data_IF_239985960779
#
_entry.id   IF_239985960779
#
_cell.length_a   1.000
_cell.length_b   1.000
_cell.length_c   1.000
_cell.angle_alpha   90.00
_cell.angle_beta   90.00
_cell.angle_gamma   90.00
#
_symmetry.space_group_name_H-M   'P 1'
#
loop_
_entity.id
_entity.type
_entity.pdbx_description
1 polymer ?
#
# COMPACT_ATOMS: atom_id res chain seq x y z
N UNK A 1 13.31 -20.54 55.05
CA UNK A 1 13.66 -21.13 53.77
C UNK A 1 12.71 -20.92 53.02
N UNK A 2 12.14 -19.99 52.39
CA UNK A 2 11.26 -19.90 51.33
C UNK A 2 11.61 -20.11 50.04
N UNK A 3 10.76 -21.13 49.19
CA UNK A 3 11.48 -21.69 47.85
C UNK A 3 10.61 -20.83 46.62
N UNK A 4 10.73 -19.66 46.18
CA UNK A 4 9.78 -18.90 45.05
C UNK A 4 10.00 -19.43 43.60
N UNK A 5 8.68 -20.49 43.50
CA UNK A 5 8.91 -21.21 42.14
C UNK A 5 8.20 -20.05 41.31
N UNK A 6 9.11 -19.11 40.63
CA UNK A 6 9.46 -19.13 39.46
C UNK A 6 8.36 -19.36 37.94
N UNK A 7 7.22 -19.24 37.90
CA UNK A 7 6.56 -20.16 36.63
C UNK A 7 6.93 -19.21 35.80
N UNK A 8 8.04 -19.63 34.42
CA UNK A 8 8.07 -19.50 33.38
C UNK A 8 6.81 -20.11 32.26
N UNK A 9 6.11 -18.49 32.05
CA UNK A 9 5.56 -18.39 30.76
C UNK A 9 5.82 -18.24 29.52
N UNK A 10 5.87 -19.61 29.21
CA UNK A 10 6.30 -20.22 28.09
C UNK A 10 4.82 -18.98 26.87
N UNK A 11 5.04 -17.78 26.71
CA UNK A 11 4.39 -17.05 25.51
C UNK A 11 5.11 -18.16 24.01
N UNK A 12 4.06 -19.33 23.91
CA UNK A 12 4.71 -19.49 22.25
C UNK A 12 3.94 -18.59 21.41
N UNK A 13 4.40 -17.47 21.10
CA UNK A 13 4.77 -16.66 19.92
C UNK A 13 4.14 -17.39 18.70
N UNK A 14 3.11 -17.62 18.35
CA UNK A 14 2.34 -18.50 16.97
C UNK A 14 2.89 -17.14 15.83
N UNK A 15 3.75 -18.23 14.91
CA UNK A 15 4.06 -17.59 13.48
C UNK A 15 3.24 -16.42 12.92
N UNK A 16 2.89 -15.19 12.84
CA UNK A 16 2.26 -14.25 11.91
C UNK A 16 1.78 -14.83 10.54
N UNK A 17 1.14 -15.72 10.30
CA UNK A 17 0.45 -16.26 9.43
C UNK A 17 0.16 -15.44 8.10
N UNK A 18 0.73 -15.47 6.75
CA UNK A 18 0.72 -14.87 5.96
C UNK A 18 -1.00 -15.24 5.72
N UNK A 19 -1.37 -13.50 5.22
CA UNK A 19 -2.96 -13.65 4.78
C UNK A 19 -2.98 -12.89 3.15
N UNK A 20 -2.76 -14.44 2.25
CA UNK A 20 -3.06 -14.10 1.16
C UNK A 20 -4.77 -13.90 0.79
N UNK A 21 -4.70 -12.61 0.69
CA UNK A 21 -6.15 -11.81 0.01
C UNK A 21 -6.18 -11.58 -1.09
N UNK A 22 -4.84 -11.69 -2.05
CA UNK A 22 -5.05 -10.85 -3.62
C UNK A 22 -4.47 -11.30 -3.98
N UNK A 23 -4.05 -12.88 -4.39
CA UNK A 23 -3.56 -13.65 -5.47
C UNK A 23 -4.47 -14.30 -6.52
N UNK A 24 -5.54 -14.58 -6.64
CA UNK A 24 -6.15 -15.22 -7.27
C UNK A 24 -7.10 -14.13 -8.20
N UNK A 25 -6.93 -13.56 -8.61
CA UNK A 25 -7.33 -12.27 -9.41
C UNK A 25 -6.31 -10.80 -9.88
N UNK A 26 -5.17 -11.67 -9.66
CA UNK A 26 -3.81 -10.76 -9.79
C UNK A 26 -3.84 -9.40 -11.40
N UNK A 27 -4.50 -10.21 -12.45
CA UNK A 27 -4.80 -9.69 -13.77
C UNK A 27 -5.55 -8.43 -13.87
N UNK A 28 -6.65 -9.01 -13.90
CA UNK A 28 -7.52 -7.83 -13.71
C UNK A 28 -7.65 -6.46 -12.31
N UNK A 29 -6.58 -7.27 -11.42
CA UNK A 29 -6.95 -6.32 -10.77
C UNK A 29 -5.63 -5.46 -10.93
N UNK A 30 -4.73 -5.45 -11.14
CA UNK A 30 -3.60 -4.67 -12.05
C UNK A 30 -3.86 -3.44 -13.19
N UNK A 31 -5.26 -3.62 -13.66
CA UNK A 31 -6.07 -3.02 -15.06
C UNK A 31 -6.58 -1.78 -14.25
N UNK A 32 -7.22 -2.13 -13.12
CA UNK A 32 -8.34 -1.71 -12.63
C UNK A 32 -7.78 -0.71 -11.12
N UNK A 33 -7.08 -0.89 -11.01
CA UNK A 33 -6.11 0.18 -9.62
C UNK A 33 -5.84 1.25 -10.20
N UNK A 34 -5.91 2.98 -9.28
CA UNK A 34 -5.35 3.72 -9.74
C UNK A 34 -4.00 3.96 -9.21
N UNK A 35 -3.10 4.26 -10.28
CA UNK A 35 -2.06 4.71 -10.28
C UNK A 35 -1.66 5.90 -9.48
N UNK A 36 -0.61 5.92 -8.88
CA UNK A 36 0.30 6.79 -7.97
C UNK A 36 0.70 8.11 -8.97
N UNK A 37 0.17 9.47 -8.32
CA UNK A 37 1.06 10.37 -8.83
C UNK A 37 2.56 10.50 -9.22
N UNK A 38 3.18 10.94 -10.79
CA UNK A 38 4.56 10.77 -10.80
C UNK A 38 4.96 11.46 -9.94
N UNK A 39 4.65 13.19 -9.15
CA UNK A 39 4.89 14.11 -8.33
C UNK A 39 5.15 13.44 -6.87
N UNK A 40 4.73 12.37 -6.32
CA UNK A 40 4.79 12.01 -5.36
C UNK A 40 6.26 10.88 -5.47
N UNK A 41 6.27 10.40 -6.54
CA UNK A 41 7.68 9.80 -7.00
C UNK A 41 9.05 10.69 -6.62
N UNK A 42 8.69 11.71 -7.58
CA UNK A 42 9.58 13.13 -7.99
C UNK A 42 10.07 13.67 -6.33
N UNK A 43 9.11 13.49 -5.56
CA UNK A 43 9.39 14.19 -3.67
C UNK A 43 10.16 13.22 -3.09
N UNK A 44 9.94 12.32 -3.63
CA UNK A 44 10.60 11.42 -2.44
C UNK A 44 11.98 11.26 -3.14
N UNK A 45 11.95 10.97 -4.25
CA UNK A 45 13.69 10.98 -5.02
C UNK A 45 14.32 12.35 -4.70
N UNK A 46 13.49 13.41 -4.73
CA UNK A 46 14.11 14.74 -3.90
C UNK A 46 14.65 14.89 -2.58
N UNK A 47 14.29 13.92 -1.61
CA UNK A 47 14.65 13.61 -0.69
C UNK A 47 15.96 12.92 -0.31
N UNK A 48 16.57 12.05 -1.13
CA UNK A 48 17.70 10.99 -1.30
C UNK A 48 19.05 11.87 -1.82
N UNK A 49 19.87 11.90 -1.34
CA UNK A 49 21.18 12.40 -2.03
C UNK A 49 21.50 11.43 -2.97
N UNK A 50 21.14 10.06 -3.11
CA UNK A 50 21.79 8.68 -3.88
C UNK A 50 20.88 8.09 -4.36
N UNK A 51 21.21 7.47 -5.64
CA UNK A 51 20.22 6.66 -6.50
C UNK A 51 20.63 5.52 -6.51
N UNK A 52 21.61 4.51 -5.65
CA UNK A 52 21.95 3.50 -6.08
C UNK A 52 21.22 2.27 -5.82
N UNK A 53 20.06 2.48 -4.67
CA UNK A 53 19.49 1.67 -4.19
C UNK A 53 18.10 1.87 -3.58
N UNK A 54 17.04 1.97 -4.72
CA UNK A 54 15.58 1.56 -3.93
C UNK A 54 15.44 0.01 -3.45
N UNK A 55 14.49 -0.04 -1.98
CA UNK A 55 13.77 -1.58 -1.77
C UNK A 55 12.05 -0.94 -2.10
N UNK A 56 11.46 -1.29 -2.84
CA UNK A 56 9.99 -1.54 -2.92
C UNK A 56 9.28 -2.75 -2.19
N UNK A 57 8.91 -2.45 -0.82
CA UNK A 57 8.78 -3.54 -0.19
C UNK A 57 7.03 -3.79 0.14
N UNK A 58 6.60 -5.07 -0.08
CA UNK A 58 5.72 -5.33 -0.53
C UNK A 58 5.08 -5.20 -1.62
N UNK A 59 5.79 -5.37 -2.84
CA UNK A 59 5.57 -4.83 -4.01
C UNK A 59 4.26 -5.21 -4.83
N UNK A 60 3.37 -6.25 -4.39
CA UNK A 60 2.37 -6.26 -4.85
C UNK A 60 3.47 -7.03 -6.67
N UNK A 61 2.70 -6.38 -7.58
CA UNK A 61 2.42 -6.30 -8.80
C UNK A 61 3.42 -5.32 -9.48
N UNK A 62 4.74 -4.73 -8.57
CA UNK A 62 5.49 -3.77 -9.04
C UNK A 62 4.93 -2.78 -9.33
N UNK A 63 3.78 -1.98 -9.28
CA UNK A 63 3.57 -0.56 -9.62
C UNK A 63 4.19 0.58 -9.05
N UNK A 64 4.97 0.75 -7.90
CA UNK A 64 5.47 1.76 -7.39
C UNK A 64 7.09 1.23 -8.08
N UNK A 65 7.62 0.09 -7.77
CA UNK A 65 8.94 -0.31 -8.65
C UNK A 65 8.88 0.34 -9.89
N UNK A 66 8.11 -0.07 -10.50
CA UNK A 66 8.02 0.37 -11.85
C UNK A 66 8.80 2.08 -11.87
N UNK A 67 7.81 3.20 -10.93
CA UNK A 67 8.03 4.18 -11.25
C UNK A 67 9.80 4.59 -10.68
N UNK A 68 10.11 3.85 -9.51
CA UNK A 68 11.20 3.92 -8.50
C UNK A 68 12.44 3.48 -9.86
N UNK A 69 12.47 2.41 -10.84
CA UNK A 69 13.24 2.40 -11.86
C UNK A 69 13.71 3.11 -12.96
N UNK A 70 12.79 4.55 -12.73
CA UNK A 70 13.29 5.41 -13.79
C UNK A 70 14.35 6.76 -13.05
N UNK A 71 14.50 6.55 -12.09
CA UNK A 71 15.19 7.04 -11.02
C UNK A 71 16.50 6.93 -10.21
N UNK A 72 16.67 5.31 -10.36
CA UNK A 72 17.64 4.63 -9.19
C UNK A 72 18.15 3.55 -10.24
N UNK A 73 19.50 3.45 -9.81
CA UNK A 73 20.31 2.44 -10.39
C UNK A 73 19.93 0.86 -10.73
N UNK A 74 19.76 0.91 -9.45
CA UNK A 74 18.66 -0.62 -9.15
C UNK A 74 17.47 -0.52 -8.34
N UNK A 75 16.18 -1.31 -8.69
CA UNK A 75 15.42 -1.50 -7.50
C UNK A 75 15.40 -2.92 -6.90
N UNK A 76 15.16 -3.31 -5.93
CA UNK A 76 14.55 -4.80 -5.35
C UNK A 76 12.94 -4.36 -4.98
N UNK A 77 12.51 -4.99 -5.53
CA UNK A 77 10.98 -5.57 -5.45
C UNK A 77 10.57 -6.51 -4.68
N UNK A 78 9.85 -6.59 -3.55
CA UNK A 78 9.94 -7.93 -2.69
C UNK A 78 8.71 -7.93 -2.56
N UNK A 79 7.95 -8.90 -2.40
CA UNK A 79 6.83 -9.37 -1.94
C UNK A 79 6.78 -10.78 -0.92
N UNK A 80 5.57 -11.14 -0.36
CA UNK A 80 5.60 -12.49 0.65
C UNK A 80 4.73 -13.29 -0.39
N UNK A 81 4.11 -12.92 -1.52
CA UNK A 81 2.96 -13.85 -2.09
C UNK A 81 4.01 -13.58 -3.66
N UNK A 82 4.39 -15.28 -3.82
CA UNK A 82 4.84 -15.48 -5.07
C UNK A 82 4.06 -15.22 -6.18
N UNK A 83 3.14 -15.02 -6.31
CA UNK A 83 2.06 -14.67 -7.20
C UNK A 83 1.91 -13.46 -7.33
N UNK A 84 1.93 -12.27 -6.46
CA UNK A 84 2.42 -11.01 -6.59
C UNK A 84 3.42 -10.89 -7.59
N UNK A 85 4.22 -11.43 -7.39
CA UNK A 85 5.74 -11.46 -7.99
C UNK A 85 5.29 -12.18 -9.45
N UNK A 86 5.13 -12.83 -9.66
CA UNK A 86 4.96 -13.86 -10.96
C UNK A 86 4.28 -12.73 -12.00
N UNK A 87 3.32 -12.02 -11.88
CA UNK A 87 2.33 -11.29 -12.54
C UNK A 87 3.56 -9.82 -12.75
N UNK A 88 4.54 -9.70 -11.79
CA UNK A 88 5.15 -8.46 -11.73
C UNK A 88 5.50 -7.93 -13.29
N UNK A 89 5.32 -6.67 -13.44
CA UNK A 89 6.19 -6.36 -15.26
C UNK A 89 7.66 -6.53 -14.65
N UNK A 90 8.40 -7.14 -15.85
CA UNK A 90 9.78 -6.93 -15.67
C UNK A 90 10.40 -6.07 -16.27
N UNK A 91 11.54 -4.79 -15.68
CA UNK A 91 12.54 -3.90 -15.76
C UNK A 91 14.02 -4.30 -15.54
N UNK A 92 14.98 -4.13 -16.54
CA UNK A 92 16.34 -4.60 -16.36
C UNK A 92 17.07 -3.80 -15.12
N UNK A 93 16.24 -2.96 -14.62
CA UNK A 93 16.77 -2.69 -13.40
C UNK A 93 16.40 -2.84 -12.25
N UNK A 94 14.59 -3.73 -12.52
CA UNK A 94 13.66 -4.14 -11.07
C UNK A 94 14.43 -5.66 -10.87
N UNK A 95 14.86 -6.09 -9.76
CA UNK A 95 14.99 -7.68 -8.93
C UNK A 95 14.09 -7.61 -8.56
N UNK A 96 12.94 -8.75 -8.99
CA UNK A 96 12.01 -9.31 -8.06
C UNK A 96 12.22 -10.29 -7.20
N UNK A 97 11.77 -10.15 -6.02
CA UNK A 97 12.05 -11.20 -5.02
C UNK A 97 11.21 -11.66 -3.84
N UNK A 98 11.15 -12.75 -3.47
CA UNK A 98 9.80 -13.24 -2.65
C UNK A 98 10.56 -13.88 -1.45
N UNK A 99 10.52 -12.88 -0.52
CA UNK A 99 10.64 -12.68 0.99
C UNK A 99 9.53 -11.85 1.63
N UNK A 100 9.44 -11.57 3.27
CA UNK A 100 9.01 -11.12 3.73
C UNK A 100 9.90 -9.55 4.34
N UNK A 101 8.39 -8.39 4.52
CA UNK A 101 9.28 -7.62 5.14
C UNK A 101 9.78 -7.53 6.16
N UNK A 102 9.90 -8.16 7.26
CA UNK A 102 10.44 -8.06 8.70
C UNK A 102 12.05 -8.91 8.48
N UNK A 103 12.50 -9.57 7.19
CA UNK A 103 13.17 -10.05 6.84
C UNK A 103 13.92 -10.30 5.55
N UNK A 104 14.71 -9.53 5.32
CA UNK A 104 15.79 -9.24 3.74
C UNK A 104 17.43 -10.04 3.63
N UNK A 105 17.65 -10.14 2.65
CA UNK A 105 19.06 -10.64 2.10
C UNK A 105 19.34 -9.43 1.82
N UNK A 106 18.74 -8.00 1.88
CA UNK A 106 19.28 -6.74 1.77
C UNK A 106 20.98 -6.54 2.29
N UNK A 107 21.95 -6.11 2.20
CA UNK A 107 23.04 -5.50 2.35
C UNK A 107 23.11 -4.66 3.93
N UNK A 108 23.02 -4.45 5.12
CA UNK A 108 23.55 -3.54 6.21
C UNK A 108 23.99 -2.19 5.32
N UNK A 109 22.59 -0.89 5.71
CA UNK A 109 23.43 0.17 5.09
C UNK A 109 23.66 0.34 4.04
N UNK A 110 22.41 -0.32 2.72
CA UNK A 110 22.71 -0.64 1.22
C UNK A 110 21.51 0.54 0.47
N UNK A 111 20.47 0.16 0.88
CA UNK A 111 19.25 1.04 0.61
C UNK A 111 19.09 2.57 1.06
N UNK A 112 18.81 3.20 -0.42
CA UNK A 112 18.95 4.53 -0.16
C UNK A 112 17.47 5.25 0.09
N UNK A 113 16.53 4.39 -1.06
CA UNK A 113 14.86 4.68 -0.19
C UNK A 113 14.35 3.00 0.31
N UNK A 114 13.24 3.42 0.87
CA UNK A 114 12.07 2.20 1.06
C UNK A 114 10.73 2.81 1.00
N UNK A 115 10.18 2.14 0.08
CA UNK A 115 9.02 2.26 -0.52
C UNK A 115 7.96 1.27 0.20
N UNK A 116 6.49 1.49 0.71
CA UNK A 116 5.74 1.16 1.00
C UNK A 116 4.30 1.25 0.70
N UNK A 117 3.95 0.94 -0.67
CA UNK A 117 2.54 1.22 -1.24
C UNK A 117 1.87 0.68 -0.39
N UNK A 118 0.25 1.00 0.48
CA UNK A 118 -0.93 0.15 0.76
C UNK A 118 0.08 -1.31 1.42
N UNK A 119 0.37 -1.47 1.91
CA UNK A 119 0.42 -2.84 2.69
C UNK A 119 1.10 -2.12 4.31
N UNK A 120 1.81 -1.11 4.64
CA UNK A 120 2.18 -0.84 5.89
C UNK A 120 1.39 -1.42 7.20
N UNK A 121 0.16 -1.77 7.40
CA UNK A 121 -1.02 -2.14 8.11
C UNK A 121 -1.03 -3.54 8.46
N UNK A 122 -0.30 -4.14 7.35
CA UNK A 122 -0.20 -6.01 7.52
C UNK A 122 0.90 -6.25 8.20
N UNK A 123 1.96 -5.22 8.28
CA UNK A 123 3.36 -6.00 8.87
C UNK A 123 3.15 -6.26 10.62
N UNK A 124 4.26 -6.92 10.40
CA UNK A 124 4.56 -6.96 12.20
C UNK A 124 5.73 -5.60 12.34
N UNK A 125 5.52 -4.32 12.71
CA UNK A 125 5.90 -3.40 12.66
C UNK A 125 7.27 -3.24 13.21
N UNK A 126 7.37 -3.86 14.62
CA UNK A 126 8.47 -4.01 15.33
C UNK A 126 9.15 -4.40 14.74
N UNK A 127 9.54 -6.13 14.41
CA UNK A 127 10.88 -6.58 13.03
C UNK A 127 10.72 -5.89 12.06
N UNK A 128 9.78 -4.96 11.35
CA UNK A 128 10.14 -4.72 10.19
C UNK A 128 10.70 -3.21 10.28
N UNK A 129 10.83 -2.67 11.55
CA UNK A 129 11.73 -1.41 11.83
C UNK A 129 12.79 -1.76 11.90
N UNK A 130 13.12 -2.50 12.64
CA UNK A 130 14.68 -3.21 12.89
C UNK A 130 15.42 -3.26 11.52
N UNK A 131 14.41 -4.35 11.00
CA UNK A 131 14.93 -4.53 9.12
C UNK A 131 14.83 -3.41 8.48
N UNK A 132 14.21 -2.47 8.05
CA UNK A 132 14.46 -1.32 7.77
C UNK A 132 15.48 -0.14 8.03
N UNK A 133 15.77 -0.37 9.55
CA UNK A 133 17.10 0.36 9.96
C UNK A 133 18.12 -0.35 9.63
N UNK A 134 18.40 -1.54 9.47
CA UNK A 134 19.27 -2.66 9.25
C UNK A 134 19.96 -1.96 8.04
N UNK A 135 18.76 -2.16 7.00
CA UNK A 135 19.31 -1.79 5.43
C UNK A 135 19.49 -0.66 5.06
N UNK A 136 18.75 0.28 5.41
CA UNK A 136 18.74 1.83 5.18
C UNK A 136 19.99 2.56 5.62
N UNK A 137 20.58 3.03 4.55
CA UNK A 137 21.81 3.90 4.93
C UNK A 137 21.66 4.57 5.49
N UNK A 138 22.94 4.34 6.65
CA UNK A 138 22.87 5.39 7.69
C UNK A 138 23.32 6.83 7.39
N UNK A 139 23.37 7.40 8.60
CA UNK A 139 23.83 9.32 8.15
C UNK A 139 25.64 8.91 8.01
N UNK A 140 26.07 9.40 7.52
CA UNK A 140 27.76 9.51 7.43
C UNK A 140 27.92 11.33 7.32
N UNK A 141 29.27 11.12 8.06
CA UNK A 141 29.77 12.84 8.51
C UNK A 141 30.51 13.12 6.78
N UNK A 142 30.28 11.83 5.70
CA UNK A 142 31.06 12.29 4.50
C UNK A 142 30.43 13.60 3.48
N UNK A 143 30.88 13.65 2.69
CA UNK A 143 31.29 15.16 1.60
C UNK A 143 30.18 15.35 0.85
N UNK A 144 29.09 14.25 1.03
CA UNK A 144 27.54 14.52 0.42
C UNK A 144 26.24 14.92 1.01
N UNK A 145 26.59 15.74 2.46
CA UNK A 145 25.79 16.39 3.20
C UNK A 145 25.13 15.32 4.40
N UNK A 146 25.84 14.00 4.11
CA UNK A 146 25.56 12.87 5.67
C UNK A 146 24.29 12.21 5.75
N UNK A 147 23.47 12.91 4.59
CA UNK A 147 21.86 12.24 4.76
C UNK A 147 21.57 10.93 4.73
N UNK A 148 21.16 10.05 5.87
CA UNK A 148 20.46 8.80 5.81
C UNK A 148 19.85 8.58 5.30
N UNK A 149 19.54 7.07 4.68
CA UNK A 149 18.33 6.90 3.53
C UNK A 149 16.85 7.34 4.24
N UNK A 150 15.76 7.41 3.50
CA UNK A 150 14.68 7.94 3.37
C UNK A 150 13.75 6.36 3.39
N UNK A 151 12.87 6.59 4.41
CA UNK A 151 11.59 5.37 4.64
C UNK A 151 10.13 5.81 4.21
N UNK A 152 9.45 5.75 3.20
CA UNK A 152 8.20 6.22 2.77
C UNK A 152 6.74 5.51 3.07
N UNK A 153 6.13 5.31 3.85
CA UNK A 153 4.39 4.31 3.31
C UNK A 153 3.51 5.13 3.37
N UNK A 154 2.38 4.71 2.19
CA UNK A 154 1.50 5.23 2.29
C UNK A 154 0.18 4.17 1.47
N UNK A 155 -0.74 5.28 1.61
CA UNK A 155 -2.11 3.99 1.68
C UNK A 155 -2.84 5.50 0.64
N UNK A 156 -4.02 5.14 0.28
CA UNK A 156 -4.96 6.37 -0.27
C UNK A 156 -6.38 5.70 0.03
N UNK A 157 -6.80 6.48 0.87
CA UNK A 157 -8.57 6.81 1.42
C UNK A 157 -9.40 6.10 0.51
N UNK A 158 -10.65 6.24 0.57
CA UNK A 158 -11.95 5.93 0.10
C UNK A 158 -12.04 6.94 -1.33
N UNK A 159 -12.29 7.09 -2.30
CA UNK A 159 -12.60 8.36 -3.37
C UNK A 159 -13.52 8.90 -3.34
N UNK A 160 -13.68 10.18 -4.13
CA UNK A 160 -14.62 11.04 -3.96
C UNK A 160 -14.51 11.63 -5.71
N UNK A 161 -15.81 11.50 -5.87
CA UNK A 161 -16.45 12.18 -6.75
C UNK A 161 -17.44 13.01 -6.81
N UNK A 162 -18.58 13.06 -6.30
CA UNK A 162 -19.80 14.18 -6.22
C UNK A 162 -20.15 14.27 -5.03
N UNK A 163 -21.05 14.81 -4.39
CA UNK A 163 -21.46 14.32 -2.87
C UNK A 163 -22.68 13.43 -3.17
N UNK A 164 -23.46 13.45 -4.35
CA UNK A 164 -24.66 12.26 -4.48
C UNK A 164 -23.97 11.00 -4.75
N UNK A 165 -22.95 10.80 -5.30
CA UNK A 165 -21.90 9.48 -5.89
C UNK A 165 -21.02 9.11 -4.34
N UNK A 166 -20.74 10.31 -3.41
CA UNK A 166 -20.13 9.87 -2.88
C UNK A 166 -21.24 8.94 -1.71
N UNK A 167 -22.56 9.68 -1.08
CA UNK A 167 -22.92 8.90 -0.26
C UNK A 167 -23.87 7.65 -1.03
N UNK A 168 -23.97 7.59 -2.07
CA UNK A 168 -24.22 6.04 -2.14
C UNK A 168 -22.78 4.67 -2.52
N UNK A 169 -21.54 5.34 -2.28
CA UNK A 169 -20.67 4.58 -2.45
C UNK A 169 -20.37 4.37 -0.76
N UNK A 170 -20.36 5.52 0.04
CA UNK A 170 -20.12 5.26 1.67
C UNK A 170 -21.34 4.22 1.82
N UNK A 171 -22.56 4.35 1.45
CA UNK A 171 -23.34 3.44 1.93
C UNK A 171 -23.39 1.69 1.06
N UNK A 172 -22.25 1.56 0.45
CA UNK A 172 -21.90 0.34 -0.19
C UNK A 172 -20.64 -0.22 0.92
N UNK A 173 -19.63 0.86 1.05
CA UNK A 173 -18.48 0.94 1.84
C UNK A 173 -18.85 0.14 3.13
N UNK A 174 -19.62 1.28 3.97
CA UNK A 174 -19.98 1.15 5.38
C UNK A 174 -20.68 0.35 5.73
N UNK A 175 -21.95 0.57 5.21
CA UNK A 175 -23.12 -0.59 5.18
C UNK A 175 -23.35 -1.92 5.05
N UNK A 176 -23.27 -1.97 3.84
CA UNK A 176 -23.18 -3.29 2.95
C UNK A 176 -21.80 -4.34 3.54
N UNK A 177 -21.12 -3.63 2.94
CA UNK A 177 -19.45 -4.34 2.99
C UNK A 177 -18.95 -4.30 4.37
N UNK A 178 -19.18 -2.93 5.28
CA UNK A 178 -18.47 -3.22 6.46
C UNK A 178 -18.38 -4.53 6.96
N UNK A 179 -19.07 -5.44 7.44
CA UNK A 179 -18.72 -6.54 7.96
C UNK A 179 -17.70 -7.11 7.27
N UNK A 180 -17.42 -7.07 6.12
CA UNK A 180 -16.30 -7.89 5.09
C UNK A 180 -14.80 -7.45 5.17
N UNK A 181 -15.28 -6.00 5.69
CA UNK A 181 -13.65 -5.33 5.67
C UNK A 181 -12.61 -6.46 6.73
N UNK A 182 -11.34 -6.56 6.35
CA UNK A 182 -10.21 -6.76 7.17
C UNK A 182 -10.15 -6.01 8.43
N UNK A 183 -10.03 -6.21 9.83
CA UNK A 183 -10.06 -5.69 10.90
C UNK A 183 -8.60 -4.34 10.58
N UNK A 184 -7.92 -4.67 9.85
CA UNK A 184 -6.15 -4.04 9.69
C UNK A 184 -6.94 -2.29 8.84
N UNK A 185 -8.30 -2.69 7.97
CA UNK A 185 -8.45 -1.90 7.18
C UNK A 185 -8.79 -0.24 7.99
N UNK A 186 -9.07 -0.41 9.16
CA UNK A 186 -8.97 0.81 10.28
C UNK A 186 -7.82 1.37 10.38
N UNK A 187 -6.90 0.79 10.18
CA UNK A 187 -5.47 1.46 10.34
C UNK A 187 -5.43 2.71 8.80
N UNK A 188 -5.89 2.42 7.66
CA UNK A 188 -5.85 3.12 6.66
C UNK A 188 -7.02 4.30 6.78
N UNK A 189 -8.17 4.01 7.00
CA UNK A 189 -9.18 5.11 7.33
C UNK A 189 -8.73 6.17 8.29
N UNK A 190 -7.94 5.62 9.48
CA UNK A 190 -7.54 6.54 10.35
C UNK A 190 -6.20 7.52 9.97
N UNK A 191 -5.99 7.10 8.48
CA UNK A 191 -5.07 7.87 7.65
C UNK A 191 -3.69 7.29 8.34
N UNK A 192 -3.11 6.14 8.91
CA UNK A 192 -2.26 5.90 9.54
C UNK A 192 -1.87 6.68 10.93
N UNK A 193 -2.67 7.54 11.56
CA UNK A 193 -2.91 7.66 12.74
C UNK A 193 -2.45 7.02 13.84
N UNK A 194 -1.75 7.56 14.44
CA UNK A 194 -1.64 6.86 15.94
C UNK A 194 -0.74 5.22 15.71
N UNK A 195 -0.57 5.06 13.94
CA UNK A 195 0.58 4.08 13.63
C UNK A 195 1.79 4.21 14.26
N UNK A 196 3.06 3.63 14.96
CA UNK A 196 4.14 4.39 15.47
C UNK A 196 5.43 4.34 14.00
N UNK A 197 5.79 5.00 14.40
CA UNK A 197 6.78 5.37 13.02
C UNK A 197 8.31 5.96 13.49
N UNK A 198 8.95 5.33 13.92
CA UNK A 198 10.21 5.04 14.47
C UNK A 198 11.09 6.03 13.85
N UNK A 199 11.25 7.10 12.57
CA UNK A 199 12.01 7.64 11.98
C UNK A 199 12.11 9.19 12.69
N UNK A 200 13.03 9.99 11.97
CA UNK A 200 12.94 11.46 11.87
C UNK A 200 12.02 11.63 10.74
N UNK A 201 10.58 12.26 11.48
CA UNK A 201 9.68 12.27 10.18
C UNK A 201 9.84 13.73 8.97
N UNK A 202 9.28 13.21 8.56
CA UNK A 202 9.93 14.40 6.94
C UNK A 202 8.28 14.66 6.67
N UNK A 203 7.81 16.46 7.00
CA UNK A 203 6.96 17.08 6.23
C UNK A 203 6.40 16.12 4.70
N UNK A 204 5.20 16.18 3.94
CA UNK A 204 4.73 15.72 3.30
C UNK A 204 4.13 17.01 2.52
N UNK A 205 4.19 16.93 0.96
CA UNK A 205 3.06 17.64 0.84
C UNK A 205 1.73 16.97 0.67
N UNK A 206 0.28 17.15 0.32
CA UNK A 206 -0.63 16.47 0.36
C UNK A 206 -0.85 16.11 -1.42
N UNK A 207 -0.74 14.76 -1.31
CA UNK A 207 -0.83 13.97 -2.43
C UNK A 207 -2.39 13.06 -2.73
N UNK A 208 -2.67 13.46 -3.95
CA UNK A 208 -3.99 12.65 -4.58
C UNK A 208 -3.80 12.19 -6.11
N UNK A 209 -4.92 10.71 -6.00
CA UNK A 209 -4.76 10.39 -7.25
C UNK A 209 -5.43 10.98 -7.85
N UNK A 210 -6.09 11.38 -9.05
CA UNK A 210 -6.85 11.92 -9.55
C UNK A 210 -6.81 11.31 -11.30
N UNK A 211 -8.10 10.75 -11.85
CA UNK A 211 -8.58 9.73 -12.64
C UNK A 211 -9.92 10.09 -13.44
N UNK A 212 -9.97 10.74 -14.36
CA UNK A 212 -11.13 10.64 -15.49
C UNK A 212 -11.54 9.89 -15.53
N UNK A 213 -13.07 8.90 -15.19
CA UNK A 213 -13.20 7.56 -15.09
C UNK A 213 -14.89 7.67 -15.55
N UNK A 214 -15.15 6.59 -16.73
CA UNK A 214 -16.17 6.54 -16.50
C UNK A 214 -17.24 5.66 -15.86
N UNK A 215 -18.43 5.64 -15.48
CA UNK A 215 -18.94 4.43 -14.27
C UNK A 215 -18.59 2.98 -14.33
N UNK A 216 -18.62 2.27 -15.44
CA UNK A 216 -17.69 0.96 -15.85
C UNK A 216 -16.75 0.84 -15.35
N UNK A 217 -15.22 1.85 -15.13
CA UNK A 217 -14.19 1.54 -14.86
C UNK A 217 -14.07 2.45 -13.13
N UNK A 218 -14.91 2.75 -12.63
CA UNK A 218 -15.33 2.81 -11.35
C UNK A 218 -16.02 1.46 -10.58
N UNK A 219 -16.76 1.31 -11.43
CA UNK A 219 -17.32 -0.53 -10.97
C UNK A 219 -16.16 -1.64 -10.91
N UNK A 220 -15.40 -1.48 -12.36
CA UNK A 220 -14.14 -2.34 -12.34
C UNK A 220 -13.31 -2.37 -11.36
N UNK A 221 -13.27 -1.40 -10.21
CA UNK A 221 -12.26 -0.87 -9.71
C UNK A 221 -12.78 -1.21 -8.04
N UNK A 222 -14.19 -0.70 -7.90
CA UNK A 222 -14.83 -1.56 -6.81
C UNK A 222 -15.06 -2.91 -6.64
N UNK A 223 -15.08 -3.57 -7.98
CA UNK A 223 -15.21 -5.27 -7.98
C UNK A 223 -13.59 -5.48 -7.79
N UNK A 224 -12.70 -4.83 -7.28
CA UNK A 224 -11.04 -5.43 -6.82
C UNK A 224 -10.76 -5.16 -5.14
N UNK A 225 -11.91 -4.40 -4.47
CA UNK A 225 -12.33 -4.62 -2.90
C UNK A 225 -12.33 -5.86 -2.57
N UNK A 226 -11.42 -6.10 -1.88
CA UNK A 226 -11.59 -7.71 -0.75
C UNK A 226 -12.74 -7.78 -0.36
N UNK A 227 -13.65 -7.07 0.27
CA UNK A 227 -14.58 -7.09 0.93
C UNK A 227 -16.09 -7.14 -0.05
N UNK A 228 -15.88 -6.95 -1.66
CA UNK A 228 -16.65 -7.31 -2.10
C UNK A 228 -16.72 -8.43 -2.32
N UNK A 229 -15.03 -8.85 -2.66
CA UNK A 229 -15.01 -10.82 -3.04
C UNK A 229 -15.85 -11.69 -1.91
N UNK A 230 -15.24 -10.97 -0.80
CA UNK A 230 -16.14 -11.72 0.18
C UNK A 230 -17.31 -11.58 0.74
N UNK A 231 -18.08 -10.63 0.52
CA UNK A 231 -19.38 -10.55 0.01
C UNK A 231 -20.00 -11.67 -0.51
N UNK A 232 -19.68 -11.62 -2.14
CA UNK A 232 -19.90 -12.96 -2.84
C UNK A 232 -19.70 -13.76 -2.24
N UNK A 233 -18.99 -14.72 -1.80
CA UNK A 233 -18.50 -15.40 -2.01
C UNK A 233 -19.43 -16.12 -0.79
N UNK A 234 -19.47 -15.40 0.33
CA UNK A 234 -20.30 -15.52 1.58
C UNK A 234 -21.82 -15.53 1.02
N UNK A 235 -22.88 -14.34 0.31
CA UNK A 235 -23.82 -14.66 0.15
C UNK A 235 -24.33 -14.93 -1.37
N UNK A 236 -23.77 -15.55 -1.85
CA UNK A 236 -23.91 -15.51 -3.27
C UNK A 236 -24.53 -14.86 -4.49
N UNK A 237 -24.40 -13.84 -4.18
CA UNK A 237 -25.05 -12.68 -4.42
C UNK A 237 -23.88 -11.59 -4.98
N UNK A 238 -24.57 -10.23 -5.58
CA UNK A 238 -23.68 -9.16 -6.03
C UNK A 238 -23.94 -8.06 -5.32
N UNK A 239 -23.33 -7.68 -4.26
CA UNK A 239 -23.28 -6.37 -3.54
C UNK A 239 -23.90 -4.79 -4.54
N UNK A 240 -22.98 -4.79 -5.73
CA UNK A 240 -23.01 -3.65 -6.63
C UNK A 240 -24.41 -3.88 -7.28
N UNK A 241 -24.89 -4.15 -7.23
CA UNK A 241 -26.31 -4.54 -7.50
C UNK A 241 -27.31 -3.46 -6.95
N UNK A 242 -27.31 -3.62 -5.77
CA UNK A 242 -28.26 -2.69 -4.66
C UNK A 242 -27.80 -1.71 -4.99
N UNK A 243 -26.81 -0.74 -5.44
CA UNK A 243 -26.74 0.22 -5.44
C UNK A 243 -26.59 0.93 -6.93
N UNK A 244 -26.52 -0.34 -8.27
CA UNK A 244 -26.47 -0.07 -9.63
C UNK A 244 -26.92 1.22 -10.16
N UNK A 245 -28.57 1.12 -9.84
CA UNK A 245 -29.33 1.91 -10.44
C UNK A 245 -29.34 3.62 -9.70
N UNK A 246 -29.03 3.61 -8.54
CA UNK A 246 -28.76 4.91 -8.14
C UNK A 246 -27.55 5.05 -7.94
N UNK A 247 -26.52 4.80 -8.48
CA UNK A 247 -25.28 5.32 -9.27
C UNK A 247 -24.96 5.55 -10.24
N UNK A 248 -25.82 4.95 -11.29
CA UNK A 248 -26.13 5.34 -12.37
C UNK A 248 -26.79 6.35 -12.85
N UNK A 249 -28.22 6.47 -12.03
CA UNK A 249 -28.82 8.15 -11.71
C UNK A 249 -28.31 8.93 -11.42
N UNK A 250 -27.27 9.03 -10.55
CA UNK A 250 -26.36 10.40 -9.86
C UNK A 250 -25.28 10.38 -11.12
N UNK A 251 -24.99 9.17 -11.75
CA UNK A 251 -23.37 9.56 -12.62
C UNK A 251 -24.00 10.14 -13.74
N UNK A 252 -25.09 10.38 -14.30
CA UNK A 252 -25.84 10.79 -15.44
C UNK A 252 -26.43 10.76 -16.84
N UNK A 253 -26.56 11.13 -17.74
CA UNK A 253 -26.38 10.22 -19.49
C UNK A 253 -25.18 9.98 -19.73
N UNK A 254 -25.47 8.78 -20.69
CA UNK A 254 -24.63 8.26 -21.03
C UNK A 254 -22.86 7.84 -20.53
N UNK A 255 -23.55 6.85 -19.10
CA UNK A 255 -22.39 6.41 -18.01
C UNK A 255 -21.19 5.84 -18.71
N UNK A 256 -20.91 5.45 -19.81
CA UNK A 256 -19.45 4.54 -20.91
C UNK A 256 -18.98 5.73 -21.19
N UNK A 257 -19.81 6.83 -21.54
CA UNK A 257 -18.89 7.65 -22.12
C UNK A 257 -18.50 9.34 -21.46
N UNK A 258 -19.30 9.72 -20.42
CA UNK A 258 -19.07 10.80 -19.58
C UNK A 258 -18.45 10.52 -18.72
N UNK A 259 -17.40 10.93 -18.82
CA UNK A 259 -15.99 10.71 -17.60
C UNK A 259 -16.36 11.57 -16.40
N UNK A 260 -16.15 11.73 -14.99
CA UNK A 260 -16.28 12.25 -13.97
C UNK A 260 -14.97 12.28 -13.22
N UNK A 261 -14.06 12.91 -12.90
CA UNK A 261 -12.89 13.33 -11.89
C UNK A 261 -13.79 12.48 -10.72
N UNK A 262 -12.36 11.52 -10.62
CA UNK A 262 -12.65 10.48 -9.23
C UNK A 262 -11.14 10.78 -8.45
N UNK A 263 -11.26 11.04 -7.45
CA UNK A 263 -9.82 11.32 -6.58
C UNK A 263 -9.74 10.50 -5.44
N UNK A 264 -8.84 10.32 -4.68
CA UNK A 264 -8.17 9.38 -3.51
C UNK A 264 -7.22 10.21 -3.38
N UNK A 265 -8.09 10.56 -1.79
CA UNK A 265 -6.88 10.97 -1.12
C UNK A 265 -5.43 9.98 -0.37
N UNK A 266 -4.17 10.73 -0.89
CA UNK A 266 -3.33 9.83 -0.16
C UNK A 266 -2.63 9.84 0.91
N UNK A 267 -2.86 9.23 1.84
CA UNK A 267 -2.01 9.71 3.70
C UNK A 267 -1.13 8.88 3.23
N UNK A 268 0.69 9.60 3.88
CA UNK A 268 1.98 9.53 4.18
C UNK A 268 2.05 9.34 5.40
N UNK A 269 3.23 8.37 5.68
CA UNK A 269 4.57 8.94 6.35
C UNK A 269 5.95 8.45 5.98
N UNK A 270 6.94 9.61 5.89
CA UNK A 270 8.16 9.94 5.38
C UNK A 270 8.83 10.22 6.89
N UNK A 271 10.57 9.33 6.58
CA UNK A 271 11.17 9.57 7.57
C UNK A 271 12.21 9.37 7.37
N UNK A 272 13.60 9.50 8.07
CA UNK A 272 15.03 9.35 8.10
C UNK A 272 15.41 8.10 8.43
N UNK A 273 16.39 7.63 8.66
CA UNK A 273 16.99 7.18 9.68
C UNK A 273 18.32 7.69 10.14
#
# INVERSE_FOLDING_TARGET
LIIVLCNKINVTLKPVQFKDLFSSKSKEYASSRPKYPKSLFEFLVGLVPRRNLAWDCATGNGQAALFLSEYFEQVIASDASHEQIANAQPRNNIRYEVFPAERTNLADSSVDLITIAQALHWFNLDDFYKEARRVLRKHDNGGDGGRGGVIAAWAYGLHSVSAQIDTITHLLYEDILGPYWPEERKIVENRYEGMPFPFHKIETPGFQIELDWSLSELIGYVYTWSSVQKFIEKNNSDPIKQIYNDLAAAWGENQIRHKRRVVWPIYMKVGRS
#
